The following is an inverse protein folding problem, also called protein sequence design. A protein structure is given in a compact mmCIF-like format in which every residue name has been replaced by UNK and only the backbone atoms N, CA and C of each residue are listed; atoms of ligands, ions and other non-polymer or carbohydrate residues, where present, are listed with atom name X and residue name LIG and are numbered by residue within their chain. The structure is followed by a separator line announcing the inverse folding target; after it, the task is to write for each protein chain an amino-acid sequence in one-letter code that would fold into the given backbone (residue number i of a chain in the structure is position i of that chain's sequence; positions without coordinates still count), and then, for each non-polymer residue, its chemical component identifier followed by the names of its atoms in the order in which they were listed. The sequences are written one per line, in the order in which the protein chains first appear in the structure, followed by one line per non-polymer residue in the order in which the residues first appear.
data_IF_962704418471
#
_entry.id   IF_962704418471
#
_cell.length_a   1.000
_cell.length_b   1.000
_cell.length_c   1.000
_cell.angle_alpha   90.00
_cell.angle_beta   90.00
_cell.angle_gamma   90.00
#
_symmetry.space_group_name_H-M   'P 1'
#
loop_
_entity.id
_entity.type
_entity.pdbx_description
1 polymer ?
#
# COMPACT_ATOMS: atom_id res chain seq x y z
N UNK A 1 0.16 -4.05 -12.18
CA UNK A 1 0.10 -3.95 -10.64
C UNK A 1 -1.35 -3.57 -10.25
N UNK A 2 -1.63 -3.88 -8.60
CA UNK A 2 -2.85 -3.03 -8.23
C UNK A 2 -2.53 -2.34 -7.44
N UNK A 3 -2.93 -0.70 -6.81
CA UNK A 3 -2.88 -0.23 -6.10
C UNK A 3 -3.95 0.27 -5.23
N UNK A 4 -3.81 -0.06 -3.93
CA UNK A 4 -4.47 0.63 -2.34
C UNK A 4 -4.52 2.19 -2.04
N UNK A 5 -4.90 3.03 -2.16
CA UNK A 5 -5.03 4.38 -1.39
C UNK A 5 -5.87 4.19 -0.10
N UNK A 6 -4.99 4.15 0.94
CA UNK A 6 -5.59 4.68 1.93
C UNK A 6 -5.50 6.15 2.47
N UNK A 7 -6.73 6.70 2.83
CA UNK A 7 -6.56 8.09 3.54
C UNK A 7 -6.32 8.01 5.15
N UNK A 8 -5.49 8.53 5.62
CA UNK A 8 -5.87 8.27 7.49
C UNK A 8 -4.90 9.81 7.72
N UNK A 9 -5.41 9.94 9.30
CA UNK A 9 -4.93 10.56 10.03
C UNK A 9 -3.71 10.06 11.30
N UNK A 10 -2.41 11.02 11.23
CA UNK A 10 -1.24 10.42 12.22
C UNK A 10 -1.10 11.35 12.76
N UNK A 11 -1.37 11.52 14.20
CA UNK A 11 -1.32 13.10 15.22
C UNK A 11 -2.26 14.31 15.02
N UNK A 12 -3.22 14.03 13.95
CA UNK A 12 -3.98 14.89 13.27
C UNK A 12 -3.47 15.56 12.07
N UNK A 13 -2.67 14.90 11.40
CA UNK A 13 -2.17 15.50 10.82
C UNK A 13 -2.74 14.34 9.45
N UNK A 14 -3.27 15.09 8.24
CA UNK A 14 -3.69 13.91 7.01
C UNK A 14 -2.52 13.14 6.17
N UNK A 15 -2.61 11.70 6.11
CA UNK A 15 -1.50 10.98 5.57
C UNK A 15 -2.07 9.95 4.33
N UNK A 16 -1.72 9.98 3.28
CA UNK A 16 -2.06 9.22 2.38
C UNK A 16 -1.17 7.78 2.14
N UNK A 17 -1.30 6.94 1.95
CA UNK A 17 -0.79 5.60 2.19
C UNK A 17 -1.27 4.80 0.33
N UNK A 18 -0.38 4.23 0.08
CA UNK A 18 -0.62 3.97 -1.59
C UNK A 18 0.20 2.57 -0.97
N UNK A 19 -0.22 1.33 -1.41
CA UNK A 19 0.39 -0.05 -1.49
C UNK A 19 -0.38 -0.95 -2.11
N UNK A 20 0.50 -2.24 -2.58
CA UNK A 20 -0.07 -3.51 -3.60
C UNK A 20 0.84 -3.95 -3.85
N UNK A 21 0.00 -4.78 -5.22
CA UNK A 21 1.04 -5.90 -5.42
C UNK A 21 1.75 -5.40 -6.97
N UNK A 22 2.86 -5.57 -7.22
CA UNK A 22 3.39 -5.48 -8.16
C UNK A 22 3.62 -6.83 -9.14
N UNK A 23 2.65 -6.78 -10.29
CA UNK A 23 2.94 -8.42 -11.07
C UNK A 23 4.48 -8.44 -11.64
N UNK A 24 4.95 -7.21 -12.50
CA UNK A 24 6.00 -7.38 -13.19
C UNK A 24 7.16 -7.40 -12.16
N UNK A 25 7.39 -6.97 -10.86
CA UNK A 25 7.91 -7.20 -9.80
C UNK A 25 7.97 -8.40 -8.99
N UNK A 26 6.60 -9.10 -9.09
CA UNK A 26 6.56 -9.95 -7.95
C UNK A 26 7.16 -9.92 -6.43
N UNK A 27 6.52 -8.61 -6.54
CA UNK A 27 6.82 -8.31 -5.43
C UNK A 27 5.61 -7.14 -4.62
N UNK A 28 5.37 -7.05 -3.13
CA UNK A 28 4.72 -5.92 -2.80
C UNK A 28 4.87 -4.55 -2.74
N UNK A 29 4.46 -3.41 -2.58
CA UNK A 29 4.96 -2.26 -2.31
C UNK A 29 4.71 -1.51 -1.39
N UNK A 30 5.09 0.08 -0.90
CA UNK A 30 4.09 0.63 0.26
C UNK A 30 5.16 1.77 0.24
N UNK A 31 4.14 3.41 0.01
CA UNK A 31 4.66 4.71 0.32
C UNK A 31 3.58 5.35 1.53
N UNK A 32 3.99 5.83 1.83
CA UNK A 32 3.64 6.77 2.81
C UNK A 32 4.01 8.66 2.55
N UNK A 33 3.07 8.99 2.43
CA UNK A 33 2.77 10.45 1.88
C UNK A 33 2.08 11.15 2.75
N UNK A 34 2.37 12.66 3.05
CA UNK A 34 1.94 13.85 3.71
C UNK A 34 1.01 14.00 3.00
N UNK A 35 0.11 15.01 3.64
CA UNK A 35 -0.91 16.14 2.88
C UNK A 35 -0.28 17.19 1.40
N UNK A 36 0.73 17.07 1.76
CA UNK A 36 1.75 18.17 0.58
C UNK A 36 1.95 16.70 -0.69
N UNK A 37 1.80 15.61 -0.14
CA UNK A 37 2.40 14.69 -1.62
C UNK A 37 4.12 14.32 -1.06
N UNK A 38 4.42 15.26 0.14
CA UNK A 38 6.11 14.56 -0.02
C UNK A 38 5.78 13.20 0.92
N UNK A 39 6.96 12.34 0.14
CA UNK A 39 6.85 10.94 0.71
C UNK A 39 7.82 11.18 2.04
N UNK A 40 7.32 10.43 2.62
CA UNK A 40 7.20 10.25 4.46
C UNK A 40 8.53 9.46 4.27
N UNK A 41 8.31 7.95 3.49
CA UNK A 41 8.63 6.85 3.43
C UNK A 41 8.79 6.08 1.92
N UNK A 42 9.48 5.65 1.36
CA UNK A 42 9.10 4.58 0.20
C UNK A 42 9.56 3.52 0.46
N UNK A 43 9.07 2.41 0.32
CA UNK A 43 10.09 0.77 0.28
C UNK A 43 10.99 1.07 -0.48
N UNK A 44 11.21 1.82 -1.58
CA UNK A 44 12.53 2.01 -2.17
C UNK A 44 13.69 2.14 -1.29
N UNK A 45 13.14 2.81 -0.61
CA UNK A 45 14.79 3.19 0.87
C UNK A 45 14.96 2.43 1.29
N UNK A 46 14.30 1.73 1.93
CA UNK A 46 14.50 0.51 2.52
C UNK A 46 14.75 -1.10 2.20
N UNK A 47 14.69 -1.05 0.68
CA UNK A 47 14.97 -2.28 -0.08
C UNK A 47 16.53 -1.92 -1.07
N UNK A 48 17.81 -2.21 -0.37
CA UNK A 48 18.50 -2.35 -1.63
C UNK A 48 18.26 -3.34 -2.34
N UNK A 49 17.15 -2.87 -3.09
CA UNK A 49 16.65 -3.59 -4.69
C UNK A 49 17.61 -3.64 -6.06
N UNK A 50 17.55 -5.62 -5.69
CA UNK A 50 18.29 -5.45 -7.33
C UNK A 50 19.36 -5.77 -7.88
N UNK A 51 20.58 -5.39 -6.67
CA UNK A 51 21.84 -5.77 -7.00
C UNK A 51 22.48 -7.12 -6.51
N UNK A 52 21.90 -7.46 -5.50
CA UNK A 52 22.60 -8.80 -5.03
C UNK A 52 21.64 -9.90 -4.55
N UNK A 53 20.96 -10.32 -5.54
CA UNK A 53 20.02 -11.39 -5.55
C UNK A 53 19.13 -11.85 -4.21
N UNK A 54 18.51 -10.98 -3.49
CA UNK A 54 17.78 -10.80 -2.42
C UNK A 54 16.65 -11.68 -2.69
N UNK A 55 15.73 -11.97 -2.49
CA UNK A 55 14.04 -12.64 -2.80
C UNK A 55 13.45 -11.35 -2.60
N UNK A 56 11.96 -11.32 -3.48
CA UNK A 56 11.13 -10.15 -3.25
C UNK A 56 10.36 -10.25 -1.64
N UNK A 57 10.01 -9.12 -1.44
CA UNK A 57 9.28 -9.49 -0.34
C UNK A 57 7.87 -10.25 -0.91
N UNK A 58 7.41 -11.44 -0.33
CA UNK A 58 6.43 -12.74 -0.46
C UNK A 58 5.56 -12.29 0.31
N UNK A 59 5.34 -11.73 1.78
CA UNK A 59 4.49 -11.30 2.88
C UNK A 59 4.45 -10.13 3.13
N UNK A 60 3.15 -9.51 3.06
CA UNK A 60 2.66 -8.24 2.79
C UNK A 60 2.60 -7.47 4.91
N UNK A 61 2.98 -8.39 5.78
CA UNK A 61 2.81 -8.24 7.24
C UNK A 61 4.13 -7.86 6.71
N UNK A 62 5.58 -7.96 6.73
CA UNK A 62 6.44 -6.77 6.96
C UNK A 62 5.86 -4.98 6.75
N UNK A 63 5.32 -5.01 5.60
CA UNK A 63 4.52 -3.37 5.46
C UNK A 63 3.15 -3.27 6.50
N UNK A 64 2.71 -4.03 6.48
CA UNK A 64 2.08 -4.11 8.12
C UNK A 64 2.78 -3.40 9.00
N UNK A 65 3.36 -3.99 9.34
CA UNK A 65 4.92 -3.74 10.69
C UNK A 65 5.48 -2.17 10.50
N UNK A 66 6.00 -1.50 8.85
CA UNK A 66 6.35 -0.72 8.89
C UNK A 66 5.42 0.18 8.71
N UNK A 67 4.08 0.10 8.48
CA UNK A 67 2.63 1.29 8.54
C UNK A 67 3.12 1.61 9.60
N UNK A 68 2.81 0.68 10.65
CA UNK A 68 2.69 0.62 12.48
C UNK A 68 3.84 1.67 13.11
N UNK A 69 4.66 1.65 12.71
CA UNK A 69 6.20 2.15 12.95
C UNK A 69 6.08 3.89 12.66
N UNK A 70 5.43 4.61 11.28
CA UNK A 70 5.21 5.48 10.83
C UNK A 70 3.69 6.03 11.45
N UNK A 71 3.16 5.16 12.78
CA UNK A 71 1.81 5.49 13.36
C UNK A 71 0.39 5.41 12.21
N UNK A 72 0.62 4.64 11.35
CA UNK A 72 -0.39 4.48 10.25
C UNK A 72 -0.99 3.11 10.79
N UNK A 73 -2.30 2.94 10.83
CA UNK A 73 -3.16 1.32 10.54
C UNK A 73 -3.34 1.37 9.59
N UNK A 74 -3.47 0.23 8.37
CA UNK A 74 -3.77 -0.20 7.74
C UNK A 74 -5.12 -1.12 7.94
N UNK A 75 -6.15 -0.44 7.62
CA UNK A 75 -7.43 -1.34 7.71
C UNK A 75 -7.16 -2.88 7.05
N UNK A 76 -8.10 -3.65 8.24
CA UNK A 76 -8.01 -5.64 7.71
C UNK A 76 -8.56 -5.90 6.53
N UNK A 77 -9.29 -5.13 5.94
CA UNK A 77 -10.75 -5.05 4.82
C UNK A 77 -9.49 -5.05 3.39
N UNK A 78 -8.09 -3.73 3.61
CA UNK A 78 -7.15 -3.29 2.31
C UNK A 78 -6.27 -4.31 2.48
N UNK A 79 -5.89 -4.97 3.91
CA UNK A 79 -4.30 -5.95 3.73
C UNK A 79 -4.97 -7.09 3.55
N UNK A 80 -6.25 -7.68 3.33
CA UNK A 80 -6.84 -9.05 2.89
C UNK A 80 -6.80 -9.03 1.38
N UNK A 81 -7.50 -7.63 1.06
CA UNK A 81 -7.48 -7.19 -0.34
C UNK A 81 -5.98 -7.18 -1.13
N UNK A 82 -4.93 -6.73 -0.74
CA UNK A 82 -3.39 -6.78 -1.57
C UNK A 82 -2.83 -8.07 -1.18
N UNK A 83 -3.51 -9.17 0.07
CA UNK A 83 -2.70 -10.43 -0.11
C UNK A 83 -3.50 -11.00 -1.38
N UNK A 84 -4.76 -11.15 -1.34
CA UNK A 84 -5.41 -11.72 -2.71
C UNK A 84 -5.07 -11.08 -3.60
N UNK A 85 -4.54 -9.65 -4.18
CA UNK A 85 -3.72 -9.32 -5.24
C UNK A 85 -3.21 -9.94 -6.08
N UNK A 86 -2.02 -10.45 -4.89
CA UNK A 86 -0.90 -11.62 -4.88
C UNK A 86 -1.22 -12.82 -5.58
N UNK A 87 -2.53 -13.48 -5.40
CA UNK A 87 -2.95 -14.99 -5.93
C UNK A 87 -3.40 -14.51 -7.32
N UNK A 88 -4.26 -13.86 -7.39
CA UNK A 88 -5.13 -13.58 -8.34
C UNK A 88 -4.70 -12.45 -9.90
N UNK A 89 -3.40 -12.21 -9.06
CA UNK A 89 -2.18 -10.92 -10.80
C UNK A 89 -3.08 -10.08 -10.98
N UNK A 90 -3.85 -9.10 -10.31
CA UNK A 90 -4.80 -8.61 -11.30
C UNK A 90 -4.32 -7.21 -12.21
N UNK A 91 -4.28 -7.14 -13.21
CA UNK A 91 -3.85 -5.76 -14.27
C UNK A 91 -4.22 -4.63 -13.54
N UNK A 92 -3.80 -3.49 -13.50
CA UNK A 92 -4.42 -2.33 -13.46
C UNK A 92 -5.83 -1.87 -12.40
N UNK A 93 -5.87 -2.82 -11.39
CA UNK A 93 -6.47 -2.62 -9.77
C UNK A 93 -6.41 -1.40 -9.29
N UNK A 94 -7.30 -0.32 -8.75
CA UNK A 94 -7.03 0.60 -8.16
C UNK A 94 -8.27 0.37 -7.44
N UNK A 95 -7.76 0.81 -5.94
CA UNK A 95 -8.87 0.68 -5.22
C UNK A 95 -8.57 1.76 -3.72
N UNK A 96 -9.87 2.93 -3.46
CA UNK A 96 -9.45 3.86 -2.42
C UNK A 96 -10.37 2.90 -1.24
N UNK A 97 -9.46 3.06 0.09
CA UNK A 97 -10.04 2.94 1.28
C UNK A 97 -10.45 3.98 2.25
N UNK A 98 -11.07 4.07 2.85
CA UNK A 98 -11.09 5.06 4.35
C UNK A 98 -10.95 4.66 5.65
N UNK A 99 -10.27 5.27 6.54
CA UNK A 99 -9.33 4.85 7.91
C UNK A 99 -10.95 3.60 8.49
N UNK A 100 -11.97 3.17 8.15
CA UNK A 100 -13.13 2.47 8.77
C UNK A 100 -12.84 0.68 7.99
N UNK A 101 -12.09 0.86 6.84
CA UNK A 101 -11.87 -0.55 6.14
C UNK A 101 -13.05 0.17 5.00
N UNK A 102 -13.97 0.70 4.73
CA UNK A 102 -14.56 0.69 3.43
C UNK A 102 -14.49 1.40 2.25
N UNK A 103 -14.48 0.85 1.36
CA UNK A 103 -13.87 1.00 0.05
C UNK A 103 -15.12 2.29 0.20
N UNK A 104 -14.28 3.27 -0.71
CA UNK A 104 -14.77 4.52 -1.54
C UNK A 104 -15.91 4.06 -2.50
N UNK A 105 -16.83 3.76 -3.04
CA UNK A 105 -17.35 3.53 -4.50
C UNK A 105 -17.27 4.62 -5.13
N UNK A 106 -16.44 4.35 -6.30
CA UNK A 106 -16.00 5.13 -7.54
C UNK A 106 -17.82 5.25 -7.92
N UNK A 107 -17.75 6.60 -7.82
CA UNK A 107 -18.72 7.22 -8.47
C UNK A 107 -18.24 7.63 -9.88
N UNK A 108 -18.16 5.93 -10.58
CA UNK A 108 -18.19 6.55 -12.12
C UNK A 108 -19.32 6.68 -12.46
N UNK A 109 -19.81 7.89 -12.63
CA UNK A 109 -21.12 8.79 -13.52
C UNK A 109 -20.23 8.30 -14.85
N UNK A 110 -20.94 7.64 -15.55
CA UNK A 110 -20.88 8.29 -16.62
C UNK A 110 -22.27 8.68 -17.30
#
# INVERSE_FOLDING_TARGET
MSQHRLRTTVNGQPMFVMSGWDNQLQTFFLTIEDEKGEVIYSDIDDMPFTVLGLQPIQCFDFFVEKAEKYGVILPEPMIEAIKEDQVIEPMNRFVVWESSGEKKSDSCAI
#
